data_IF_392235566221
#
_entry.id   IF_392235566221
#
_cell.length_a   1.000
_cell.length_b   1.000
_cell.length_c   1.000
_cell.angle_alpha   90.00
_cell.angle_beta   90.00
_cell.angle_gamma   90.00
#
_symmetry.space_group_name_H-M   'P 1'
#
loop_
_entity.id
_entity.type
_entity.pdbx_description
1 polymer ?
#
# COMPACT_ATOMS: atom_id res chain seq x y z
N UNK A 1 5.86 23.78 -2.32
CA UNK A 1 4.51 22.69 -2.79
C UNK A 1 4.85 21.23 -1.59
N UNK A 2 3.93 20.84 -1.89
CA UNK A 2 3.49 19.01 -1.13
C UNK A 2 3.53 18.57 -2.38
N UNK A 3 3.79 17.22 -2.45
CA UNK A 3 3.50 15.89 -3.62
C UNK A 3 2.91 15.23 -2.63
N UNK A 4 2.37 15.07 -1.35
CA UNK A 4 2.57 14.16 -0.17
C UNK A 4 1.28 14.62 0.57
N UNK A 5 0.21 15.38 0.16
CA UNK A 5 -0.91 15.93 0.74
C UNK A 5 -0.13 16.25 2.13
N UNK A 6 0.52 17.14 2.01
CA UNK A 6 1.06 18.18 2.66
C UNK A 6 2.18 17.83 3.61
N UNK A 7 2.58 16.56 3.41
CA UNK A 7 3.34 15.69 4.74
C UNK A 7 5.23 16.26 4.63
N UNK A 8 5.52 16.62 3.53
CA UNK A 8 6.68 17.42 3.10
C UNK A 8 6.60 18.40 2.24
N UNK A 9 7.91 19.23 2.46
CA UNK A 9 7.50 20.48 1.95
C UNK A 9 8.47 20.22 0.63
N UNK A 10 8.33 21.06 -0.32
CA UNK A 10 9.81 21.91 -0.92
C UNK A 10 9.53 23.11 -1.73
N UNK A 11 10.61 23.66 -1.94
CA UNK A 11 10.34 25.35 -2.31
C UNK A 11 10.39 25.31 -3.80
N UNK A 12 9.72 26.09 -4.29
CA UNK A 12 9.62 26.07 -5.80
C UNK A 12 10.57 27.46 -5.90
N UNK A 13 10.62 28.68 -5.47
CA UNK A 13 11.22 29.39 -5.81
C UNK A 13 11.04 30.88 -4.66
N UNK A 14 12.17 31.73 -4.63
CA UNK A 14 12.23 32.48 -3.50
C UNK A 14 12.33 33.93 -4.34
N UNK A 15 11.70 35.05 -3.75
CA UNK A 15 11.22 36.11 -4.60
C UNK A 15 11.63 37.65 -3.40
N UNK A 16 12.39 38.43 -3.71
CA UNK A 16 13.30 39.63 -2.52
C UNK A 16 13.39 40.74 -3.67
N UNK A 17 13.35 41.44 -3.22
CA UNK A 17 14.02 42.61 -3.65
C UNK A 17 15.24 42.95 -3.65
N UNK A 18 15.77 42.82 -2.44
CA UNK A 18 17.10 42.15 -2.29
C UNK A 18 17.22 40.66 -1.94
N UNK A 19 17.73 39.86 -2.95
CA UNK A 19 17.80 38.13 -2.64
C UNK A 19 18.97 38.10 -1.19
N UNK A 20 20.14 38.79 -1.44
CA UNK A 20 21.03 38.77 -0.63
C UNK A 20 21.04 39.08 0.64
N UNK A 21 20.21 39.60 1.00
CA UNK A 21 19.88 40.03 2.69
C UNK A 21 18.53 39.05 3.07
N UNK A 22 17.79 38.79 2.41
CA UNK A 22 16.42 38.04 2.82
C UNK A 22 16.54 36.96 2.31
N UNK A 23 17.46 36.46 1.48
CA UNK A 23 17.60 34.38 1.64
C UNK A 23 19.15 33.94 0.87
N UNK A 24 20.19 34.63 1.74
CA UNK A 24 21.77 35.32 1.81
C UNK A 24 22.18 33.53 1.23
N UNK A 25 21.98 32.47 1.34
CA UNK A 25 22.03 30.75 0.91
C UNK A 25 21.42 30.28 -0.53
N UNK A 26 21.04 31.27 -0.62
CA UNK A 26 19.76 30.88 -2.15
C UNK A 26 21.15 31.75 -3.10
N UNK A 27 21.44 30.74 -4.20
CA UNK A 27 21.80 31.15 -5.47
C UNK A 27 20.49 32.74 -6.20
N UNK A 28 21.00 33.92 -6.67
CA UNK A 28 20.50 34.41 -7.60
C UNK A 28 20.84 34.59 -8.99
N UNK A 29 20.31 34.55 -10.00
CA UNK A 29 20.33 34.36 -11.28
C UNK A 29 19.44 33.28 -12.31
N UNK A 30 19.47 33.25 -13.20
CA UNK A 30 18.56 32.21 -14.07
C UNK A 30 18.94 30.89 -13.54
N UNK A 31 17.71 30.14 -13.49
CA UNK A 31 18.17 28.76 -13.18
C UNK A 31 18.72 27.75 -14.45
N UNK A 32 19.55 27.08 -13.62
CA UNK A 32 20.41 26.51 -15.03
C UNK A 32 19.18 24.76 -15.39
N UNK A 33 18.71 24.55 -14.58
CA UNK A 33 17.75 23.36 -14.11
C UNK A 33 16.52 23.79 -13.76
N UNK A 34 15.26 23.30 -14.35
CA UNK A 34 14.28 23.25 -14.19
C UNK A 34 14.06 23.10 -12.78
N UNK A 35 14.58 22.24 -12.04
CA UNK A 35 14.55 21.38 -10.49
C UNK A 35 15.70 22.75 -9.74
N UNK A 36 16.14 23.75 -9.90
CA UNK A 36 16.61 24.69 -9.58
C UNK A 36 16.29 25.86 -8.57
N UNK A 37 16.57 25.70 -7.49
CA UNK A 37 15.76 26.47 -6.20
C UNK A 37 16.74 27.82 -6.72
N UNK A 38 15.78 29.13 -6.72
CA UNK A 38 17.06 30.33 -6.84
C UNK A 38 15.99 31.45 -6.72
N UNK A 39 16.59 32.55 -5.61
CA UNK A 39 16.11 34.04 -6.10
C UNK A 39 16.47 34.66 -6.71
N UNK A 40 14.92 35.48 -7.41
CA UNK A 40 14.79 36.22 -8.38
C UNK A 40 14.64 37.66 -7.41
N UNK A 41 14.56 38.55 -8.38
CA UNK A 41 14.09 40.41 -7.80
C UNK A 41 12.77 40.34 -8.99
N UNK A 42 12.98 39.50 -9.58
CA UNK A 42 11.37 39.71 -10.78
C UNK A 42 10.23 39.83 -9.89
N UNK A 43 9.17 40.70 -10.43
CA UNK A 43 8.19 40.88 -9.47
C UNK A 43 7.91 41.19 -8.05
N UNK A 44 9.09 42.12 -7.67
CA UNK A 44 9.59 42.44 -6.36
C UNK A 44 10.27 43.72 -6.07
N UNK A 45 9.65 44.78 -6.95
CA UNK A 45 9.25 45.77 -7.37
C UNK A 45 8.56 46.46 -6.36
N UNK A 46 9.21 47.78 -6.16
CA UNK A 46 8.03 48.91 -5.04
C UNK A 46 6.75 49.39 -5.97
N UNK A 47 6.85 49.15 -7.46
CA UNK A 47 6.09 49.34 -8.50
C UNK A 47 5.61 48.51 -8.89
N UNK A 48 4.17 48.25 -9.49
CA UNK A 48 2.84 49.29 -9.24
C UNK A 48 2.48 49.44 -7.63
N UNK A 49 1.43 50.31 -7.23
CA UNK A 49 1.26 50.37 -6.33
C UNK A 49 0.00 49.76 -6.19
N UNK A 50 -0.75 49.36 -6.86
CA UNK A 50 -1.53 48.29 -6.73
C UNK A 50 -1.84 47.29 -8.22
N UNK A 51 -2.40 46.62 -8.14
CA UNK A 51 -2.51 45.38 -9.33
C UNK A 51 -1.11 44.57 -10.08
N UNK A 52 -0.02 44.73 -9.08
CA UNK A 52 1.28 43.76 -9.13
C UNK A 52 0.97 42.16 -9.46
N UNK A 53 1.72 41.58 -10.43
CA UNK A 53 1.46 40.61 -10.87
C UNK A 53 2.52 40.08 -9.94
N UNK A 54 2.45 38.60 -9.96
CA UNK A 54 3.85 37.38 -9.76
C UNK A 54 3.60 36.44 -10.35
N UNK A 55 4.41 35.64 -11.41
CA UNK A 55 3.77 34.95 -12.43
C UNK A 55 5.14 34.13 -12.28
N UNK A 56 4.79 32.73 -11.91
CA UNK A 56 6.19 31.43 -11.93
C UNK A 56 5.52 30.62 -12.82
N UNK A 57 6.32 29.76 -13.88
CA UNK A 57 6.41 28.37 -14.35
C UNK A 57 7.02 27.82 -13.68
N UNK A 58 6.70 26.55 -13.60
CA UNK A 58 7.58 25.45 -13.08
C UNK A 58 8.46 25.10 -13.66
N UNK A 59 7.89 25.31 -15.47
CA UNK A 59 8.91 24.52 -16.28
C UNK A 59 9.60 25.85 -17.07
N UNK A 60 10.63 26.41 -16.60
CA UNK A 60 11.30 27.46 -16.95
C UNK A 60 11.41 27.75 -18.95
N UNK A 61 10.83 28.33 -20.04
CA UNK A 61 10.34 28.35 -20.85
C UNK A 61 11.98 28.75 -21.70
N UNK A 62 12.83 29.46 -20.66
CA UNK A 62 14.27 29.22 -21.23
C UNK A 62 15.22 28.89 -21.20
N UNK A 63 14.80 26.84 -20.80
CA UNK A 63 15.91 26.03 -20.44
C UNK A 63 15.05 24.65 -21.35
N UNK A 64 15.74 24.37 -22.48
CA UNK A 64 15.74 23.27 -23.36
C UNK A 64 14.92 22.13 -22.96
N UNK A 65 13.84 21.33 -22.84
CA UNK A 65 13.48 20.29 -22.25
C UNK A 65 13.16 19.11 -23.78
N UNK A 66 14.67 18.56 -23.16
CA UNK A 66 14.85 17.17 -24.69
C UNK A 66 13.54 16.30 -24.73
N UNK A 67 13.56 15.92 -23.10
CA UNK A 67 11.94 14.86 -23.23
C UNK A 67 11.50 15.49 -21.64
N UNK A 68 9.74 15.93 -22.71
CA UNK A 68 8.94 15.97 -21.44
C UNK A 68 8.30 14.85 -20.58
N UNK A 69 8.39 13.58 -21.11
CA UNK A 69 8.03 12.85 -20.03
C UNK A 69 9.35 12.50 -19.28
N UNK A 70 10.57 12.98 -19.10
CA UNK A 70 11.45 12.19 -18.47
C UNK A 70 10.57 12.42 -16.82
N UNK A 71 11.48 11.30 -15.78
CA UNK A 71 10.94 11.36 -14.58
C UNK A 71 10.74 12.64 -13.90
N UNK A 72 11.83 13.34 -13.83
CA UNK A 72 12.26 14.26 -13.24
C UNK A 72 11.38 15.55 -13.38
N UNK A 73 10.59 15.83 -14.50
CA UNK A 73 9.67 16.75 -15.06
C UNK A 73 8.18 16.44 -14.42
N UNK A 74 8.19 15.17 -14.93
CA UNK A 74 6.90 14.82 -14.38
C UNK A 74 6.79 15.31 -12.63
N UNK A 75 7.93 14.63 -11.89
CA UNK A 75 8.13 15.02 -10.08
C UNK A 75 7.76 16.55 -10.03
N UNK A 76 8.34 17.63 -10.71
CA UNK A 76 8.27 18.97 -10.75
C UNK A 76 6.99 19.07 -10.76
N UNK A 77 5.91 18.86 -11.97
CA UNK A 77 4.62 19.05 -12.32
C UNK A 77 3.62 18.68 -10.59
N UNK A 78 4.23 17.57 -10.50
CA UNK A 78 3.06 17.27 -8.93
C UNK A 78 3.50 18.09 -8.10
N UNK A 79 1.60 18.40 -8.25
CA UNK A 79 1.61 19.12 -6.59
C UNK A 79 -0.34 18.46 -6.17
N UNK A 80 0.13 18.39 -4.41
CA UNK A 80 -1.34 18.52 -3.95
C UNK A 80 -1.78 19.19 -3.47
N UNK A 81 -0.24 20.28 -2.70
CA UNK A 81 -0.71 21.42 -1.66
C UNK A 81 0.25 22.28 -2.48
N UNK A 82 -0.32 23.72 -3.09
CA UNK A 82 0.24 25.03 -2.72
C UNK A 82 0.73 25.88 -1.45
N UNK A 83 1.87 26.36 -1.29
CA UNK A 83 1.55 27.51 -0.19
C UNK A 83 2.60 28.50 -0.50
N UNK A 84 2.43 29.65 -0.14
CA UNK A 84 2.87 30.97 -0.49
C UNK A 84 3.27 31.67 0.87
N UNK A 85 4.56 31.66 1.16
CA UNK A 85 4.99 32.31 2.48
C UNK A 85 4.84 33.97 2.55
N UNK A 86 4.55 34.94 2.78
CA UNK A 86 5.02 36.54 2.81
C UNK A 86 6.06 36.68 3.93
N UNK A 87 6.84 37.12 3.66
CA UNK A 87 7.84 37.37 4.84
C UNK A 87 8.68 38.46 5.02
N UNK A 88 8.08 39.62 4.04
CA UNK A 88 8.64 41.61 3.83
C UNK A 88 7.74 41.99 3.61
N UNK A 89 7.25 43.38 4.19
CA UNK A 89 6.19 44.30 3.86
C UNK A 89 7.32 45.70 3.20
N UNK A 90 6.90 46.07 2.06
CA UNK A 90 7.86 47.27 1.81
C UNK A 90 6.93 48.41 2.51
N UNK A 91 8.06 49.08 3.48
CA UNK A 91 7.67 49.76 4.51
C UNK A 91 8.41 51.20 4.18
N UNK A 92 8.98 51.28 3.17
CA UNK A 92 9.34 52.43 2.56
C UNK A 92 10.60 53.14 3.37
N UNK A 93 10.68 53.03 4.93
CA UNK A 93 11.55 53.48 5.97
C UNK A 93 10.72 53.88 7.04
N UNK A 94 9.30 54.11 6.94
CA UNK A 94 8.17 54.40 7.85
C UNK A 94 8.47 53.36 8.96
N UNK A 95 8.93 52.17 9.29
CA UNK A 95 9.00 51.69 10.29
C UNK A 95 9.85 52.01 11.37
N UNK A 96 10.80 52.62 10.64
CA UNK A 96 12.36 52.73 11.54
C UNK A 96 12.18 54.56 12.17
N UNK A 97 11.03 55.24 11.60
CA UNK A 97 11.13 56.53 12.00
C UNK A 97 9.71 56.75 13.24
N UNK A 98 8.90 55.83 13.22
CA UNK A 98 7.73 56.31 13.52
C UNK A 98 6.80 54.93 14.15
N UNK A 99 6.82 54.78 15.62
CA UNK A 99 5.97 53.38 16.24
C UNK A 99 4.74 53.82 16.49
N UNK A 100 3.76 54.47 16.08
CA UNK A 100 2.63 54.70 16.18
C UNK A 100 1.68 53.57 14.97
N UNK A 101 0.43 52.89 16.01
CA UNK A 101 0.10 52.51 15.82
C UNK A 101 -0.87 52.29 14.26
N UNK A 102 -1.23 53.62 14.10
CA UNK A 102 -1.53 54.04 13.09
C UNK A 102 -0.70 54.06 11.38
N UNK A 103 0.28 53.88 11.71
CA UNK A 103 1.51 53.13 10.59
C UNK A 103 1.74 52.04 10.15
N UNK A 104 1.49 51.24 11.24
CA UNK A 104 1.35 49.53 11.11
C UNK A 104 0.32 49.39 10.27
N UNK A 105 -0.82 49.80 10.58
CA UNK A 105 -2.09 49.15 9.56
C UNK A 105 -2.42 50.17 8.37
N UNK A 106 -1.05 50.49 7.71
CA UNK A 106 -0.89 50.77 6.53
C UNK A 106 -0.01 49.71 5.54
N UNK A 107 0.46 48.76 6.70
CA UNK A 107 1.09 47.70 5.53
C UNK A 107 0.56 46.26 5.48
N UNK A 108 0.28 45.87 4.61
CA UNK A 108 -0.63 44.75 5.15
C UNK A 108 -0.23 44.00 3.28
N UNK A 109 -0.79 42.86 3.40
CA UNK A 109 -0.61 41.55 2.42
C UNK A 109 -1.85 41.91 1.73
N UNK A 110 -2.05 41.81 0.26
CA UNK A 110 -3.11 41.83 -0.44
C UNK A 110 -3.22 41.15 -1.64
N UNK A 111 -4.20 40.22 -1.59
CA UNK A 111 -4.50 39.47 -3.01
C UNK A 111 -5.84 39.30 -3.70
N UNK A 112 -5.66 40.24 -5.00
CA UNK A 112 -7.11 40.05 -5.66
C UNK A 112 -7.59 38.98 -6.08
N UNK A 113 -6.70 37.92 -7.00
CA UNK A 113 -6.87 36.95 -7.37
C UNK A 113 -5.17 36.01 -7.06
N UNK A 114 -5.85 34.65 -7.50
CA UNK A 114 -5.03 33.33 -7.51
C UNK A 114 -5.55 32.90 -8.52
N UNK A 115 -4.58 32.32 -9.74
CA UNK A 115 -4.86 31.36 -10.28
C UNK A 115 -3.59 30.55 -10.29
N UNK A 116 -4.29 29.28 -10.04
CA UNK A 116 -3.08 27.99 -10.42
C UNK A 116 -3.88 27.27 -11.22
N UNK A 117 -2.52 27.05 -13.22
CA UNK A 117 -3.09 26.53 -13.81
C UNK A 117 -2.64 25.08 -13.84
N UNK A 118 -3.46 24.17 -14.06
CA UNK A 118 -3.37 22.82 -13.86
C UNK A 118 -3.87 21.87 -14.70
N UNK A 119 -3.60 20.20 -14.74
CA UNK A 119 -4.68 19.20 -14.89
C UNK A 119 -4.52 18.53 -14.42
N UNK A 120 -5.68 17.52 -13.99
CA UNK A 120 -5.13 16.23 -13.46
C UNK A 120 -4.28 15.18 -13.96
N UNK A 121 -3.41 14.35 -13.54
CA UNK A 121 -2.70 13.89 -14.08
C UNK A 121 -2.90 12.32 -13.72
N UNK A 122 -2.88 11.86 -14.64
CA UNK A 122 -3.67 10.24 -14.94
C UNK A 122 -2.60 9.26 -15.73
N UNK A 123 -1.06 10.20 -16.20
CA UNK A 123 -0.40 8.92 -16.73
C UNK A 123 -0.64 9.00 -18.06
N UNK A 124 -1.38 9.28 -18.94
CA UNK A 124 -1.85 8.99 -19.99
C UNK A 124 -2.98 7.90 -20.17
N UNK A 125 -3.42 7.63 -18.99
CA UNK A 125 -4.32 6.21 -19.04
C UNK A 125 -5.84 6.78 -18.94
N UNK A 126 -6.16 7.99 -18.88
CA UNK A 126 -7.69 8.65 -18.82
C UNK A 126 -7.29 10.03 -19.88
N UNK A 127 -8.47 10.18 -20.84
CA UNK A 127 -9.28 11.87 -21.31
C UNK A 127 -9.73 12.59 -20.18
N UNK A 128 -10.56 12.45 -19.25
CA UNK A 128 -11.30 13.38 -18.48
C UNK A 128 -11.20 12.56 -17.16
N UNK A 129 -11.70 13.81 -15.82
CA UNK A 129 -11.63 13.76 -14.91
C UNK A 129 -12.63 13.74 -14.21
N UNK A 130 -12.96 12.95 -13.48
CA UNK A 130 -14.35 13.07 -12.79
C UNK A 130 -14.19 13.67 -11.04
N UNK A 131 -15.52 13.94 -10.66
CA UNK A 131 -15.58 14.64 -9.09
C UNK A 131 -15.03 12.84 -8.35
N UNK A 132 -14.31 13.39 -7.41
CA UNK A 132 -13.76 12.57 -6.11
C UNK A 132 -14.95 11.96 -4.99
N UNK A 133 -16.59 11.75 -5.57
CA UNK A 133 -17.58 11.60 -4.50
C UNK A 133 -17.56 12.44 -3.52
N UNK A 134 -19.25 12.92 -3.55
CA UNK A 134 -20.27 13.44 -2.28
C UNK A 134 -19.70 14.68 -2.30
N UNK A 135 -18.93 15.68 -3.29
CA UNK A 135 -18.72 16.99 -3.38
C UNK A 135 -20.31 17.45 -3.16
N UNK A 136 -20.71 18.67 -2.28
CA UNK A 136 -21.56 19.43 -2.31
C UNK A 136 -22.02 20.15 -4.02
N UNK A 137 -23.26 19.37 -4.40
CA UNK A 137 -23.63 19.62 -5.74
C UNK A 137 -23.62 20.84 -6.56
N UNK A 138 -23.34 21.91 -5.88
CA UNK A 138 -22.23 23.29 -5.61
C UNK A 138 -20.89 23.38 -6.91
N UNK A 139 -20.27 22.29 -6.16
CA UNK A 139 -18.52 22.53 -7.39
C UNK A 139 -18.71 21.35 -7.70
N UNK A 140 -19.93 20.30 -8.13
CA UNK A 140 -19.62 19.21 -9.32
C UNK A 140 -20.06 19.77 -10.41
N UNK A 141 -21.12 21.03 -10.75
CA UNK A 141 -21.83 21.48 -11.72
C UNK A 141 -20.56 23.11 -12.15
N UNK A 142 -19.90 23.27 -11.40
CA UNK A 142 -18.92 24.76 -11.93
C UNK A 142 -18.23 24.57 -13.14
N UNK A 143 -18.38 25.04 -13.88
CA UNK A 143 -17.98 25.32 -15.31
C UNK A 143 -16.67 25.34 -14.72
N UNK A 144 -15.72 24.47 -16.31
CA UNK A 144 -14.34 24.62 -16.01
C UNK A 144 -13.70 24.29 -14.77
N UNK A 145 -14.23 23.21 -13.99
CA UNK A 145 -13.67 23.19 -13.14
C UNK A 145 -12.96 21.89 -12.62
N UNK A 146 -11.37 22.17 -12.70
CA UNK A 146 -10.60 20.46 -12.95
C UNK A 146 -10.94 19.79 -11.53
N UNK A 147 -11.54 18.36 -11.92
CA UNK A 147 -11.43 17.40 -10.74
C UNK A 147 -10.53 16.53 -11.08
N UNK A 148 -10.24 15.80 -9.55
CA UNK A 148 -9.30 15.32 -8.92
C UNK A 148 -9.21 14.04 -9.34
N UNK A 149 -10.35 12.84 -10.09
CA UNK A 149 -10.41 11.64 -9.73
C UNK A 149 -9.92 11.51 -11.40
N UNK A 150 -9.37 10.38 -11.78
CA UNK A 150 -9.50 10.22 -13.35
C UNK A 150 -9.97 8.79 -14.18
N UNK A 151 -11.23 8.72 -14.82
CA UNK A 151 -11.79 8.38 -15.14
C UNK A 151 -11.07 7.36 -16.30
N UNK A 152 -10.30 5.96 -15.50
CA UNK A 152 -9.57 5.62 -15.97
C UNK A 152 -9.67 4.54 -16.90
N UNK A 153 -8.65 4.42 -18.32
CA UNK A 153 -8.65 3.52 -19.71
C UNK A 153 -7.45 2.40 -18.96
N UNK A 154 -6.95 1.50 -20.12
CA UNK A 154 -6.49 0.99 -20.50
C UNK A 154 -5.98 -0.13 -19.43
N UNK A 155 -7.04 -0.85 -19.11
CA UNK A 155 -7.22 -1.71 -17.57
C UNK A 155 -6.53 -1.35 -16.88
N UNK A 156 -5.92 -0.19 -16.01
CA UNK A 156 -5.67 0.89 -14.87
C UNK A 156 -6.71 1.17 -14.00
N UNK A 157 -6.37 1.53 -13.00
CA UNK A 157 -7.18 1.63 -11.69
C UNK A 157 -6.38 2.52 -10.89
N UNK A 158 -7.06 3.22 -9.46
CA UNK A 158 -6.39 4.39 -8.75
C UNK A 158 -6.53 5.37 -8.97
N UNK A 159 -6.85 6.59 -8.38
CA UNK A 159 -7.19 8.29 -8.34
C UNK A 159 -6.74 8.81 -9.60
N UNK A 160 -5.12 8.15 -9.54
CA UNK A 160 -4.13 8.72 -10.78
C UNK A 160 -4.04 7.74 -12.01
N UNK A 161 -5.02 6.97 -11.72
CA UNK A 161 -4.47 5.69 -13.24
C UNK A 161 -3.46 4.61 -12.75
N UNK A 162 -2.55 4.97 -11.78
CA UNK A 162 -1.13 4.56 -11.31
C UNK A 162 -0.92 3.30 -11.07
N UNK A 163 -1.85 1.95 -11.19
CA UNK A 163 -1.93 1.03 -10.57
C UNK A 163 -2.35 0.01 -12.03
N UNK A 164 -2.38 -1.03 -12.62
CA UNK A 164 -3.11 -1.77 -13.60
C UNK A 164 -4.73 -2.91 -12.36
N UNK A 165 -5.50 -2.40 -13.00
CA UNK A 165 -6.42 -3.75 -12.71
C UNK A 165 -6.28 -4.81 -12.13
N UNK A 166 -6.75 -5.32 -11.11
CA UNK A 166 -6.84 -6.86 -10.91
C UNK A 166 -6.90 -7.72 -12.08
N UNK A 167 -6.21 -8.89 -12.17
CA UNK A 167 -5.93 -9.70 -12.85
C UNK A 167 -5.32 -9.04 -14.66
N UNK A 168 -4.66 -7.84 -14.36
CA UNK A 168 -4.09 -7.08 -15.74
C UNK A 168 -2.59 -6.96 -15.04
N UNK A 169 -2.18 -7.83 -14.85
CA UNK A 169 -0.60 -7.21 -13.94
C UNK A 169 0.30 -8.45 -14.99
N UNK A 170 0.76 -9.22 -16.56
CA UNK A 170 1.18 -9.76 -16.64
C UNK A 170 2.44 -9.02 -17.15
N UNK A 171 2.40 -8.16 -17.02
CA UNK A 171 3.61 -6.81 -17.44
C UNK A 171 2.96 -5.60 -16.11
N UNK A 172 4.53 -5.04 -16.14
CA UNK A 172 4.31 -4.09 -15.39
C UNK A 172 4.10 -3.10 -16.05
N UNK A 173 3.07 -1.85 -14.91
CA UNK A 173 2.81 -0.76 -15.09
C UNK A 173 3.66 -0.15 -15.80
N UNK A 174 3.32 1.07 -16.76
CA UNK A 174 3.68 2.01 -17.57
C UNK A 174 2.73 3.23 -17.57
N UNK A 175 3.28 4.26 -17.78
CA UNK A 175 2.86 5.06 -18.31
C UNK A 175 2.87 5.30 -20.02
N UNK A 176 1.62 6.39 -20.38
CA UNK A 176 1.00 6.02 -21.46
C UNK A 176 2.03 7.27 -22.23
N UNK A 177 2.76 6.93 -23.36
CA UNK A 177 3.60 8.23 -24.17
C UNK A 177 3.58 8.14 -25.32
N UNK A 178 3.12 9.26 -26.09
CA UNK A 178 2.67 9.61 -27.23
C UNK A 178 1.98 7.96 -27.89
N UNK A 179 2.78 7.46 -29.10
CA UNK A 179 1.51 6.51 -29.33
C UNK A 179 1.45 5.27 -28.72
N UNK A 180 1.87 4.86 -27.71
CA UNK A 180 2.46 4.15 -26.50
C UNK A 180 1.30 4.13 -25.61
N UNK A 181 0.44 3.36 -25.80
CA UNK A 181 -0.65 3.40 -24.40
C UNK A 181 -0.23 2.94 -23.09
N UNK A 182 0.15 1.77 -23.17
CA UNK A 182 1.41 1.37 -22.45
C UNK A 182 0.55 0.27 -21.44
N UNK A 183 -0.61 -0.23 -21.90
CA UNK A 183 -2.13 -0.88 -21.45
C UNK A 183 -1.99 -2.16 -20.46
N UNK A 184 -1.98 -2.20 -19.93
CA UNK A 184 -2.18 -3.21 -18.51
C UNK A 184 -2.44 -4.67 -19.40
N UNK A 185 -1.78 -5.70 -19.10
CA UNK A 185 -2.19 -7.47 -19.72
C UNK A 185 -2.70 -7.87 -19.11
N UNK A 186 -4.00 -8.71 -19.49
CA UNK A 186 -4.49 -9.45 -18.89
C UNK A 186 -3.77 -10.98 -18.60
N UNK A 187 -3.79 -11.21 -17.24
CA UNK A 187 -3.25 -12.51 -16.97
C UNK A 187 -3.94 -14.06 -17.28
N UNK A 188 -2.94 -14.45 -18.40
CA UNK A 188 -3.69 -15.82 -19.13
C UNK A 188 -3.23 -17.09 -18.53
N UNK A 189 -4.40 -17.58 -17.20
CA UNK A 189 -4.09 -18.84 -16.64
C UNK A 189 -5.08 -20.31 -17.02
N UNK A 190 -5.36 -19.98 -18.25
CA UNK A 190 -6.26 -21.02 -18.76
C UNK A 190 -7.74 -21.12 -18.00
N UNK A 191 -8.32 -20.38 -17.65
CA UNK A 191 -9.43 -20.60 -16.79
C UNK A 191 -9.63 -20.91 -15.32
N UNK A 192 -8.09 -21.68 -15.06
CA UNK A 192 -7.83 -22.27 -13.98
C UNK A 192 -7.63 -20.93 -12.44
N UNK A 193 -7.52 -19.76 -12.83
CA UNK A 193 -7.65 -18.61 -11.33
C UNK A 193 -8.21 -17.37 -12.28
N UNK A 194 -9.51 -16.86 -11.58
CA UNK A 194 -9.63 -15.38 -11.73
C UNK A 194 -8.50 -14.38 -11.05
N UNK A 195 -7.62 -15.03 -10.21
CA UNK A 195 -6.79 -13.63 -9.23
C UNK A 195 -5.22 -14.36 -10.16
N UNK A 196 -4.58 -13.18 -9.97
CA UNK A 196 -2.85 -13.44 -10.46
C UNK A 196 -2.41 -14.87 -9.28
N UNK A 197 -1.37 -15.14 -10.06
CA UNK A 197 -0.61 -15.77 -9.73
C UNK A 197 0.37 -15.19 -8.18
N UNK A 198 0.57 -13.83 -8.65
CA UNK A 198 1.02 -13.05 -7.30
C UNK A 198 -0.28 -12.49 -6.44
N UNK A 199 -0.88 -12.76 -6.51
CA UNK A 199 -2.06 -12.59 -5.38
C UNK A 199 -2.05 -13.47 -4.40
N UNK A 200 -1.84 -12.76 -2.63
CA UNK A 200 -1.16 -13.39 -1.80
C UNK A 200 -2.11 -14.88 -1.61
N UNK A 201 -3.42 -14.45 -1.65
CA UNK A 201 -4.45 -15.19 -1.49
C UNK A 201 -4.45 -16.55 -1.72
N UNK A 202 -4.06 -16.60 -3.35
CA UNK A 202 -3.75 -17.40 -4.67
C UNK A 202 -3.06 -18.97 -4.37
N UNK A 203 -2.06 -19.07 -3.71
CA UNK A 203 -1.40 -20.14 -3.16
C UNK A 203 -1.05 -19.66 -1.74
N UNK A 204 -1.88 -20.19 -0.80
CA UNK A 204 -1.59 -20.49 0.56
C UNK A 204 -0.65 -21.43 0.54
N UNK A 205 0.75 -21.62 1.87
CA UNK A 205 1.21 -22.63 1.79
C UNK A 205 0.58 -23.78 3.15
N UNK A 206 0.94 -24.34 3.30
CA UNK A 206 -0.07 -25.54 4.15
C UNK A 206 0.06 -25.16 5.11
N UNK A 207 -0.62 -25.45 6.10
CA UNK A 207 -0.86 -25.00 7.44
C UNK A 207 -0.93 -26.05 8.50
N UNK A 208 -0.74 -27.75 7.82
CA UNK A 208 -0.31 -28.90 8.10
C UNK A 208 0.73 -29.17 9.30
N UNK A 209 0.52 -29.93 10.31
CA UNK A 209 1.81 -30.44 11.76
C UNK A 209 2.60 -31.59 10.57
N UNK A 210 3.56 -31.27 9.99
CA UNK A 210 4.33 -32.34 9.30
C UNK A 210 4.70 -33.79 10.19
N UNK A 211 4.49 -33.40 11.55
CA UNK A 211 4.44 -35.06 12.75
C UNK A 211 2.94 -35.80 12.50
N UNK A 212 2.19 -35.37 12.27
CA UNK A 212 1.01 -35.70 12.01
C UNK A 212 0.73 -36.26 10.45
N UNK A 213 0.90 -35.70 9.56
CA UNK A 213 0.62 -35.15 8.29
C UNK A 213 1.16 -36.26 7.84
N UNK A 214 0.41 -37.26 6.42
CA UNK A 214 0.78 -38.10 5.84
C UNK A 214 1.90 -37.08 4.54
N UNK A 215 2.45 -37.31 3.67
CA UNK A 215 3.13 -36.61 2.41
C UNK A 215 4.35 -35.63 3.01
N UNK A 216 4.39 -35.44 3.76
CA UNK A 216 5.48 -34.39 4.83
C UNK A 216 4.90 -32.85 5.01
N UNK A 217 3.40 -33.46 4.93
CA UNK A 217 2.42 -31.79 5.38
C UNK A 217 2.14 -31.16 3.69
N UNK A 218 1.62 -32.27 2.74
CA UNK A 218 1.36 -31.29 1.96
C UNK A 218 -0.21 -31.72 1.77
N UNK A 219 -0.98 -30.58 1.65
CA UNK A 219 -2.26 -30.13 1.44
C UNK A 219 -2.81 -30.83 0.51
N UNK A 220 -3.98 -30.62 0.35
CA UNK A 220 -5.10 -30.39 -1.11
C UNK A 220 -5.00 -29.11 -1.96
N UNK A 221 -4.40 -29.09 -2.95
CA UNK A 221 -4.27 -27.86 -3.79
C UNK A 221 -5.81 -27.63 -4.79
N UNK A 222 -6.34 -27.69 -4.14
CA UNK A 222 -7.82 -27.89 -5.42
C UNK A 222 -8.72 -27.61 -4.40
N UNK A 223 -10.12 -26.78 -5.00
CA UNK A 223 -11.47 -27.34 -4.57
C UNK A 223 -12.47 -27.83 -5.40
N UNK A 224 -12.86 -29.10 -5.11
CA UNK A 224 -13.16 -29.71 -6.09
C UNK A 224 -14.84 -30.76 -5.29
N UNK A 225 -15.97 -29.75 -5.61
CA UNK A 225 -17.27 -30.59 -4.82
C UNK A 225 -17.74 -32.11 -4.98
N UNK A 226 -17.24 -32.42 -6.09
CA UNK A 226 -17.92 -33.78 -7.20
C UNK A 226 -16.80 -35.42 -6.66
N UNK A 227 -15.53 -34.63 -6.88
CA UNK A 227 -14.18 -35.11 -5.88
C UNK A 227 -14.01 -35.49 -4.21
N UNK A 228 -15.19 -34.68 -3.82
CA UNK A 228 -14.98 -33.92 -2.17
C UNK A 228 -13.75 -33.44 -1.55
N UNK A 229 -13.00 -32.64 -2.60
CA UNK A 229 -11.54 -31.87 -2.27
C UNK A 229 -12.43 -31.15 -1.82
N UNK A 230 -11.26 -30.70 -0.57
CA UNK A 230 -11.69 -29.12 -0.04
C UNK A 230 -10.39 -28.44 0.24
N UNK A 231 -9.74 -27.24 -0.25
CA UNK A 231 -8.47 -26.73 -0.60
C UNK A 231 -7.85 -26.45 0.75
N UNK A 232 -6.81 -26.41 0.88
CA UNK A 232 -6.25 -26.62 2.32
C UNK A 232 -6.23 -28.08 3.01
N UNK A 233 -7.07 -28.80 2.64
CA UNK A 233 -7.49 -29.56 3.88
C UNK A 233 -6.08 -30.65 3.96
N UNK A 234 -5.95 -30.78 5.01
CA UNK A 234 -4.40 -32.00 5.21
C UNK A 234 -4.62 -33.59 5.39
N UNK A 235 -3.73 -34.35 5.38
CA UNK A 235 -3.57 -35.52 5.19
C UNK A 235 -3.29 -36.12 6.24
N UNK A 236 -4.12 -36.34 6.93
CA UNK A 236 -3.82 -37.07 8.52
C UNK A 236 -3.18 -38.21 8.62
N UNK A 237 -2.04 -38.72 9.34
CA UNK A 237 -2.14 -40.22 9.61
C UNK A 237 -3.26 -40.69 10.68
N UNK A 238 -3.69 -42.22 10.63
CA UNK A 238 -4.28 -42.80 11.16
C UNK A 238 -5.25 -42.40 12.19
N UNK A 239 -3.82 -42.15 13.27
CA UNK A 239 -3.95 -42.03 14.60
C UNK A 239 -4.39 -40.31 14.83
N UNK A 240 -4.20 -39.67 13.57
CA UNK A 240 -4.21 -38.08 14.01
C UNK A 240 -5.41 -37.56 13.53
N UNK A 241 -5.76 -36.16 13.79
CA UNK A 241 -6.94 -35.72 13.92
C UNK A 241 -6.63 -33.62 13.89
N UNK A 242 -7.75 -32.98 13.59
CA UNK A 242 -7.39 -31.86 13.78
C UNK A 242 -7.79 -30.97 12.10
N UNK A 243 -7.89 -30.10 12.29
CA UNK A 243 -8.04 -29.34 10.78
C UNK A 243 -6.25 -29.68 10.32
N UNK A 244 -5.12 -29.46 10.97
CA UNK A 244 -3.97 -29.44 10.82
C UNK A 244 -3.17 -30.73 10.85
N UNK A 245 -3.46 -31.36 11.41
CA UNK A 245 -2.87 -32.93 11.92
C UNK A 245 -2.15 -32.61 13.31
N UNK A 246 -2.75 -31.89 13.84
CA UNK A 246 -1.79 -31.57 15.27
C UNK A 246 -1.96 -32.53 16.55
N UNK A 247 -3.11 -33.40 16.41
CA UNK A 247 -3.31 -33.73 17.23
C UNK A 247 -3.51 -35.25 17.81
N UNK A 248 -3.61 -35.94 18.31
CA UNK A 248 -3.96 -37.22 18.69
C UNK A 248 -5.43 -37.32 18.92
N UNK A 249 -5.92 -38.43 18.02
CA UNK A 249 -7.24 -39.00 18.58
C UNK A 249 -7.62 -39.61 20.09
N UNK A 250 -9.19 -39.85 20.45
CA UNK A 250 -9.31 -40.38 21.63
C UNK A 250 -8.72 -41.71 21.45
N UNK A 251 -8.01 -41.99 23.06
CA UNK A 251 -7.39 -43.50 23.36
C UNK A 251 -5.65 -43.76 22.43
N UNK A 252 -4.97 -42.80 21.56
CA UNK A 252 -3.68 -42.22 21.68
C UNK A 252 -3.12 -41.00 22.08
N UNK A 253 -1.84 -40.97 22.29
CA UNK A 253 -0.73 -40.15 23.04
C UNK A 253 0.21 -40.07 22.02
N UNK A 254 1.48 -39.04 21.96
CA UNK A 254 3.12 -38.91 22.05
C UNK A 254 2.97 -39.10 20.03
N UNK A 255 2.18 -37.56 19.77
CA UNK A 255 2.42 -37.07 18.49
C UNK A 255 4.01 -37.03 18.16
N UNK A 256 4.26 -37.93 17.24
CA UNK A 256 5.54 -38.11 16.60
C UNK A 256 5.67 -38.13 15.17
N UNK A 257 7.32 -37.71 14.31
CA UNK A 257 7.16 -37.44 12.63
C UNK A 257 7.84 -39.28 12.85
N UNK A 258 8.35 -39.53 13.57
CA UNK A 258 8.84 -41.15 13.25
C UNK A 258 7.88 -42.27 13.42
N UNK A 259 7.19 -41.98 13.95
CA UNK A 259 6.20 -43.15 14.02
C UNK A 259 4.70 -42.88 12.80
N UNK A 260 4.49 -43.83 11.80
CA UNK A 260 3.77 -44.04 10.42
C UNK A 260 2.46 -43.76 11.19
N UNK A 261 2.07 -44.11 12.26
CA UNK A 261 0.33 -43.84 12.54
C UNK A 261 0.09 -42.45 13.09
N UNK A 262 1.27 -41.90 13.58
CA UNK A 262 1.60 -40.58 14.09
C UNK A 262 1.43 -40.51 15.75
N UNK A 263 0.61 -40.99 16.21
CA UNK A 263 0.42 -41.06 17.93
C UNK A 263 0.29 -42.71 18.18
N UNK A 264 0.69 -43.05 19.21
CA UNK A 264 1.22 -44.25 19.96
C UNK A 264 -0.56 -44.75 20.58
N UNK A 265 -0.92 -45.78 20.65
CA UNK A 265 -2.02 -46.31 21.47
C UNK A 265 -1.57 -46.19 23.27
N UNK A 266 -2.37 -45.68 24.28
CA UNK A 266 -2.50 -46.04 25.02
C UNK A 266 -3.35 -47.15 26.14
N UNK A 267 -3.97 -48.04 25.45
CA UNK A 267 -4.46 -49.47 25.86
C UNK A 267 -5.24 -48.89 27.18
N UNK A 268 -5.69 -47.52 27.09
CA UNK A 268 -6.85 -47.92 28.29
C UNK A 268 -8.31 -47.89 27.36
N UNK A 269 -8.96 -48.54 28.34
CA UNK A 269 -10.55 -49.02 28.14
C UNK A 269 -11.20 -47.65 28.03
N UNK A 270 -11.87 -47.09 26.80
CA UNK A 270 -12.07 -45.61 26.54
C UNK A 270 -13.47 -45.61 27.95
N UNK A 271 -14.34 -46.70 27.96
CA UNK A 271 -15.96 -46.84 28.98
C UNK A 271 -14.92 -46.51 29.93
N UNK A 272 -14.08 -46.76 30.76
CA UNK A 272 -13.69 -46.95 32.25
C UNK A 272 -13.24 -45.49 32.09
N UNK A 273 -12.82 -44.75 31.12
CA UNK A 273 -11.82 -43.57 31.51
C UNK A 273 -12.70 -41.93 31.26
N UNK A 274 -12.24 -41.12 31.80
CA UNK A 274 -12.85 -39.64 32.17
C UNK A 274 -13.30 -39.16 30.30
N UNK A 275 -14.94 -38.91 30.13
CA UNK A 275 -15.50 -38.61 28.73
C UNK A 275 -15.52 -39.11 27.92
N UNK A 276 -14.64 -40.55 28.23
CA UNK A 276 -14.15 -41.94 27.10
C UNK A 276 -13.06 -41.60 26.13
N UNK A 277 -12.47 -40.48 26.17
CA UNK A 277 -10.87 -39.91 25.79
C UNK A 277 -10.20 -40.42 25.78
N UNK A 278 -9.93 -42.03 26.53
CA UNK A 278 -8.45 -43.04 26.89
C UNK A 278 -7.70 -42.12 27.90
N UNK A 279 -6.71 -41.45 27.57
CA UNK A 279 -5.22 -40.88 28.13
C UNK A 279 -4.92 -39.58 27.79
N UNK A 280 -4.12 -39.24 28.77
CA UNK A 280 -3.55 -37.98 28.62
C UNK A 280 -2.81 -37.89 27.19
N UNK A 281 -2.93 -36.51 26.34
CA UNK A 281 -2.41 -37.13 24.85
C UNK A 281 -0.74 -36.62 25.14
N UNK A 282 0.12 -36.38 26.39
CA UNK A 282 1.62 -35.74 26.51
C UNK A 282 2.23 -37.26 27.67
N UNK A 283 1.21 -37.39 28.69
CA UNK A 283 2.02 -38.61 29.55
C UNK A 283 1.38 -39.78 29.07
N UNK A 284 0.37 -39.95 27.93
CA UNK A 284 0.04 -41.15 28.35
C UNK A 284 -0.61 -41.76 29.16
N UNK A 285 -1.23 -41.30 30.58
CA UNK A 285 -1.65 -41.85 31.55
C UNK A 285 -3.10 -42.22 31.59
N UNK A 286 -4.22 -42.52 31.53
CA UNK A 286 -5.52 -43.23 31.70
C UNK A 286 -6.11 -42.83 32.67
N UNK A 287 -7.00 -41.47 32.76
CA UNK A 287 -7.77 -40.79 33.47
C UNK A 287 -9.19 -41.45 33.49
N UNK A 288 -9.15 -42.40 34.78
CA UNK A 288 -10.06 -43.00 35.26
C UNK A 288 -11.51 -42.51 36.06
N UNK A 289 -12.55 -43.27 35.66
CA UNK A 289 -13.80 -42.46 36.43
C UNK A 289 -13.65 -43.07 37.86
N UNK A 290 -14.62 -42.72 38.41
CA UNK A 290 -14.67 -42.54 40.25
C UNK A 290 -14.69 -44.21 40.39
N UNK A 291 -13.74 -45.22 41.02
CA UNK A 291 -13.62 -46.51 40.91
C UNK A 291 -13.51 -47.38 40.52
N UNK A 292 -13.26 -47.18 39.12
CA UNK A 292 -12.23 -47.80 38.11
C UNK A 292 -10.94 -47.59 38.57
N UNK A 293 -9.67 -49.07 38.62
CA UNK A 293 -8.33 -48.97 38.41
C UNK A 293 -8.03 -49.08 37.33
N UNK A 294 -6.48 -47.93 37.33
CA UNK A 294 -5.97 -48.78 36.04
C UNK A 294 -5.49 -50.11 36.11
N UNK A 295 -5.92 -50.69 34.35
CA UNK A 295 -5.54 -51.85 34.45
C UNK A 295 -4.88 -51.94 32.84
N UNK A 296 -3.45 -51.18 32.49
CA UNK A 296 -3.23 -51.05 31.27
C UNK A 296 -2.84 -52.66 30.51
N UNK A 297 -3.18 -53.19 29.56
CA UNK A 297 -3.13 -54.19 29.13
C UNK A 297 -1.69 -54.46 28.52
N UNK A 298 -0.84 -54.93 29.13
CA UNK A 298 -0.01 -55.42 28.20
C UNK A 298 -0.23 -55.67 27.42
N UNK A 299 0.10 -55.50 25.53
CA UNK A 299 0.38 -56.12 25.18
C UNK A 299 1.24 -54.85 23.99
N UNK A 300 2.71 -55.75 24.59
CA UNK A 300 4.16 -55.93 23.55
C UNK A 300 5.34 -56.71 24.35
N UNK A 301 5.16 -57.84 24.04
CA UNK A 301 6.32 -58.26 24.24
C UNK A 301 5.99 -59.85 23.70
N UNK A 302 5.69 -60.11 22.46
CA UNK A 302 5.73 -61.47 21.79
C UNK A 302 6.77 -61.03 20.50
N UNK A 303 8.20 -61.38 20.93
CA UNK A 303 9.16 -61.77 20.33
C UNK A 303 9.10 -63.04 19.46
N UNK A 304 9.24 -63.33 18.07
CA UNK A 304 9.07 -64.40 17.42
C UNK A 304 10.29 -65.58 18.54
N UNK A 305 9.53 -66.73 18.91
CA UNK A 305 10.01 -67.67 19.17
C UNK A 305 10.18 -68.82 17.85
N UNK A 306 11.49 -68.93 17.18
CA UNK A 306 12.22 -69.61 16.76
C UNK A 306 11.37 -71.35 17.04
N UNK A 307 11.01 -71.80 16.03
CA UNK A 307 11.03 -73.30 15.42
C UNK A 307 10.64 -73.47 14.35
#
# INVERSE_FOLDING_TARGET
RSKDFGKTWSIYRYFASDCSSSFRKIPEGPPKNHSDVICTKKYSGVEPSSGGELVYKVISPHIPTEDPYAPEIAELLKITNLRINFTKLFTLGDDLLDYRPEIDEKYWYALYELVVRGSCSCYGHAQRCVSVGDEPAHAANLPDMVHGRCECTHNTKGLNCDQCQDFYNDAPWRPGIGEQSNECRRCECNDHASRSIRDPYVCRPCQCDRRGSKNEGICVGEEDPQRQLVAGRCYCKDHVEGQNCDRCKNGFWDLSADNPLGCKSCGCMTVGTLHNQGCDKQSGECRCKPLVREQKRLRDNLAPSLN
#
